data_IF_678523742477
#
_entry.id   IF_678523742477
#
_cell.length_a   1.000
_cell.length_b   1.000
_cell.length_c   1.000
_cell.angle_alpha   90.00
_cell.angle_beta   90.00
_cell.angle_gamma   90.00
#
_symmetry.space_group_name_H-M   'P 1'
#
loop_
_entity.id
_entity.type
_entity.pdbx_description
1 polymer ?
#
# COMPACT_ATOMS: atom_id res chain seq x y z
N UNK A 1 -31.08 -4.99 4.49
CA UNK A 1 -31.10 -4.31 3.57
C UNK A 1 -29.86 -3.53 3.65
N UNK A 2 -28.75 -3.44 1.85
CA UNK A 2 -27.84 -2.66 1.64
C UNK A 2 -27.91 -1.15 2.41
N UNK A 3 -27.81 -0.65 2.71
CA UNK A 3 -27.78 1.05 3.42
C UNK A 3 -26.59 1.52 2.80
N UNK A 4 -27.26 2.53 1.75
CA UNK A 4 -26.97 3.85 0.58
C UNK A 4 -25.84 4.62 1.55
N UNK A 5 -25.95 4.91 2.66
CA UNK A 5 -25.42 5.65 3.26
C UNK A 5 -25.01 4.95 4.68
N UNK A 6 -24.13 3.43 4.42
CA UNK A 6 -23.21 2.63 5.12
C UNK A 6 -22.24 3.97 5.67
N UNK A 7 -21.79 3.92 4.67
CA UNK A 7 -20.58 5.35 4.89
C UNK A 7 -20.60 6.25 3.70
N UNK A 8 -20.18 7.59 3.73
CA UNK A 8 -20.29 8.52 2.82
C UNK A 8 -18.87 9.84 3.08
N UNK A 9 -18.36 10.13 2.26
CA UNK A 9 -17.68 11.05 2.86
C UNK A 9 -17.99 12.43 3.64
N UNK A 10 -17.23 13.46 4.37
CA UNK A 10 -16.97 14.31 4.99
C UNK A 10 -15.82 15.06 4.97
N UNK A 11 -16.03 16.01 5.31
CA UNK A 11 -14.41 17.07 5.87
C UNK A 11 -13.36 16.45 6.02
N UNK A 12 -13.67 15.16 7.50
CA UNK A 12 -12.64 14.54 7.40
C UNK A 12 -12.37 12.79 7.10
N UNK A 13 -13.20 12.98 6.18
CA UNK A 13 -12.97 11.51 4.96
C UNK A 13 -14.04 10.65 5.19
N UNK A 14 -13.76 9.42 4.87
CA UNK A 14 -14.73 8.10 4.44
C UNK A 14 -15.57 8.12 6.01
N UNK A 15 -16.37 8.41 6.60
CA UNK A 15 -17.60 8.21 7.87
C UNK A 15 -18.27 6.86 7.60
N UNK A 16 -18.57 6.10 9.02
CA UNK A 16 -19.40 5.04 9.06
C UNK A 16 -20.20 5.69 10.40
N UNK A 17 -21.28 6.13 10.36
CA UNK A 17 -22.49 6.72 11.19
C UNK A 17 -22.86 5.67 12.06
N UNK A 18 -23.22 4.28 11.23
CA UNK A 18 -23.42 3.49 12.25
C UNK A 18 -22.58 2.67 13.30
N UNK A 19 -21.01 3.13 13.19
CA UNK A 19 -20.28 2.83 14.43
C UNK A 19 -19.26 3.92 15.04
N UNK A 20 -19.60 5.53 14.27
CA UNK A 20 -18.76 6.55 15.08
C UNK A 20 -17.32 6.18 14.74
N UNK A 21 -17.05 6.10 13.37
CA UNK A 21 -15.82 6.24 12.78
C UNK A 21 -15.46 5.98 11.78
N UNK A 22 -14.23 6.93 11.14
CA UNK A 22 -13.32 6.60 9.75
C UNK A 22 -12.72 5.88 9.59
N UNK A 23 -13.31 5.23 8.30
CA UNK A 23 -12.06 4.49 7.62
C UNK A 23 -10.90 5.33 7.28
N UNK A 24 -9.86 5.43 7.46
CA UNK A 24 -8.17 5.97 6.58
C UNK A 24 -8.78 7.48 6.64
N UNK A 25 -9.29 8.40 8.06
CA UNK A 25 -9.22 9.88 7.71
C UNK A 25 -8.31 10.74 7.05
N UNK A 26 -8.64 11.62 6.65
CA UNK A 26 -8.09 12.25 5.68
C UNK A 26 -7.33 13.51 6.68
N UNK A 27 -8.29 13.67 8.36
CA UNK A 27 -7.89 14.49 9.16
C UNK A 27 -7.88 13.80 10.73
N UNK A 28 -7.49 14.77 11.72
CA UNK A 28 -7.63 13.99 13.07
C UNK A 28 -8.81 13.71 13.36
N UNK A 29 -9.06 12.51 13.45
CA UNK A 29 -10.60 12.18 14.38
C UNK A 29 -10.52 11.37 15.44
N UNK A 30 -11.90 11.32 16.69
CA UNK A 30 -12.24 10.80 17.19
C UNK A 30 -11.73 9.36 17.04
N UNK A 31 -12.45 8.68 16.35
CA UNK A 31 -12.39 7.22 16.18
C UNK A 31 -12.03 6.78 14.86
N UNK A 32 -10.67 6.35 14.35
CA UNK A 32 -10.24 5.48 13.30
C UNK A 32 -9.73 4.23 12.84
N UNK A 33 -10.36 3.69 12.30
CA UNK A 33 -9.91 2.26 11.75
C UNK A 33 -9.42 2.48 10.44
N UNK A 34 -7.75 1.78 10.59
CA UNK A 34 -6.73 2.17 9.47
C UNK A 34 -6.60 0.78 8.53
N UNK A 35 -6.41 1.05 7.60
CA UNK A 35 -6.32 0.20 6.51
C UNK A 35 -4.74 -0.61 6.20
N UNK A 36 -3.76 0.93 6.69
CA UNK A 36 -2.12 0.61 6.45
C UNK A 36 -1.70 1.99 6.62
N UNK A 37 -0.57 1.51 6.51
CA UNK A 37 0.10 2.71 7.03
C UNK A 37 0.95 3.89 6.22
N UNK A 38 0.41 3.83 5.24
CA UNK A 38 0.69 5.18 4.47
C UNK A 38 0.11 6.21 4.89
N UNK A 39 0.76 7.56 4.25
CA UNK A 39 0.41 8.56 4.96
C UNK A 39 -0.61 9.34 4.46
N UNK A 40 -1.30 8.92 3.52
CA UNK A 40 -2.61 9.34 3.16
C UNK A 40 -3.74 8.84 3.89
N UNK A 41 -3.61 7.75 4.24
CA UNK A 41 -4.47 6.52 5.10
C UNK A 41 -4.83 6.66 6.62
N UNK A 42 -3.23 7.19 7.52
CA UNK A 42 -2.49 6.73 8.18
C UNK A 42 -2.06 8.42 8.71
N UNK A 43 -3.07 9.20 8.91
CA UNK A 43 -3.10 10.77 9.54
C UNK A 43 -2.52 10.45 10.82
N UNK A 44 -1.73 11.14 11.62
CA UNK A 44 -1.25 11.49 12.66
C UNK A 44 -2.27 12.22 13.77
N UNK A 45 -2.79 12.19 15.01
CA UNK A 45 -3.38 13.12 16.12
C UNK A 45 -4.76 12.33 16.29
N UNK A 46 -5.12 11.51 15.59
CA UNK A 46 -6.46 10.61 16.17
C UNK A 46 -6.36 10.54 17.87
N UNK A 47 -7.77 10.10 18.27
CA UNK A 47 -7.30 9.96 19.36
C UNK A 47 -8.08 8.46 19.73
N UNK A 48 -8.66 7.79 19.23
CA UNK A 48 -8.92 6.40 19.07
C UNK A 48 -8.33 5.67 17.77
N UNK A 49 -7.44 4.90 17.75
CA UNK A 49 -6.94 3.73 16.48
C UNK A 49 -7.15 2.70 16.56
N UNK A 50 -8.47 1.92 15.40
CA UNK A 50 -8.23 0.64 15.75
C UNK A 50 -7.32 0.16 14.31
N UNK A 51 -6.26 -0.64 14.29
CA UNK A 51 -5.37 -1.15 13.21
C UNK A 51 -4.93 -1.80 13.74
N UNK A 52 -3.99 -2.89 12.50
CA UNK A 52 -2.80 -3.83 12.64
C UNK A 52 -1.52 -3.40 14.02
N UNK A 53 -0.86 -4.56 14.59
CA UNK A 53 0.50 -3.78 14.79
C UNK A 53 1.55 -3.55 14.36
N UNK A 54 1.93 -3.72 13.31
CA UNK A 54 3.12 -3.42 12.05
C UNK A 54 2.35 -1.83 11.95
N UNK A 55 1.36 -1.71 11.29
CA UNK A 55 0.46 -0.42 10.92
C UNK A 55 0.64 0.60 12.50
N UNK A 56 0.58 0.33 13.73
CA UNK A 56 0.56 0.71 14.52
C UNK A 56 2.79 1.35 14.60
N UNK A 57 3.42 0.72 14.59
CA UNK A 57 4.46 0.59 14.45
C UNK A 57 5.19 1.51 13.50
N UNK A 58 4.68 1.27 12.29
CA UNK A 58 4.92 2.58 11.12
C UNK A 58 4.47 4.12 11.45
N UNK A 59 3.40 4.15 12.24
CA UNK A 59 2.81 5.39 12.57
C UNK A 59 3.95 6.08 13.48
N UNK A 60 3.99 5.35 15.06
CA UNK A 60 5.05 5.39 15.78
C UNK A 60 6.27 5.97 15.03
N UNK A 61 7.02 5.44 14.21
CA UNK A 61 8.06 5.41 13.48
C UNK A 61 8.23 7.67 12.71
N UNK A 62 7.14 7.42 11.74
CA UNK A 62 6.53 8.25 11.31
C UNK A 62 6.45 9.43 12.24
N UNK A 63 5.24 9.79 13.47
CA UNK A 63 4.81 10.58 13.72
C UNK A 63 5.34 10.69 15.42
N UNK A 64 6.09 9.91 16.02
CA UNK A 64 5.95 9.64 17.46
C UNK A 64 5.20 9.99 18.17
N UNK A 65 5.38 10.80 19.42
CA UNK A 65 4.19 10.56 19.82
C UNK A 65 3.14 11.48 19.61
N UNK A 66 2.90 12.01 18.39
CA UNK A 66 1.67 12.22 17.69
C UNK A 66 0.85 11.22 16.83
N UNK A 67 1.29 10.20 16.90
CA UNK A 67 1.01 9.24 16.00
C UNK A 67 -0.75 8.85 16.21
N UNK A 68 -0.86 8.45 17.80
CA UNK A 68 -2.41 8.36 17.96
C UNK A 68 -2.14 8.67 19.44
N UNK A 69 -3.70 8.90 20.06
CA UNK A 69 -3.28 8.28 22.01
C UNK A 69 -3.60 7.26 22.24
N UNK A 70 -4.94 6.26 21.63
CA UNK A 70 -4.89 5.22 22.00
C UNK A 70 -5.08 4.16 20.74
N UNK A 71 -4.09 3.26 21.10
CA UNK A 71 -4.20 1.90 19.76
C UNK A 71 -4.80 0.64 20.11
N UNK A 72 -6.13 0.40 19.69
CA UNK A 72 -6.73 -0.78 20.10
C UNK A 72 -6.06 -1.78 18.95
N UNK A 73 -5.04 -2.70 19.46
CA UNK A 73 -4.67 -3.62 18.30
C UNK A 73 -5.34 -4.77 17.96
N UNK A 74 -5.84 -5.33 16.88
CA UNK A 74 -6.35 -6.26 16.40
C UNK A 74 -5.30 -7.11 15.04
N UNK A 75 -5.65 -8.43 15.68
CA UNK A 75 -5.10 -9.81 14.40
C UNK A 75 -5.81 -9.76 13.23
N UNK A 76 -5.25 -10.28 12.36
CA UNK A 76 -5.90 -10.87 11.01
C UNK A 76 -7.59 -12.13 11.66
N UNK A 77 -8.23 -12.05 10.94
CA UNK A 77 -9.31 -12.93 11.07
C UNK A 77 -10.20 -12.89 13.00
N UNK A 78 -9.54 -11.68 13.22
CA UNK A 78 -10.25 -11.42 14.73
C UNK A 78 -10.98 -10.70 14.85
N UNK A 79 -12.66 -10.91 15.20
CA UNK A 79 -13.89 -9.74 15.23
C UNK A 79 -13.83 -9.39 16.28
N UNK A 80 -13.79 -8.04 16.19
CA UNK A 80 -14.26 -7.27 17.24
C UNK A 80 -15.13 -5.81 16.84
N UNK A 81 -15.57 -5.32 17.85
CA UNK A 81 -16.88 -4.14 17.64
C UNK A 81 -16.25 -2.35 17.80
N UNK A 82 -16.77 -1.77 17.06
CA UNK A 82 -16.61 -0.14 17.00
C UNK A 82 -17.93 0.30 16.81
N UNK A 83 -18.59 0.76 17.88
CA UNK A 83 -20.34 1.12 17.87
C UNK A 83 -20.90 0.12 17.80
N UNK A 84 -21.38 0.11 16.99
CA UNK A 84 -22.47 -1.15 16.45
C UNK A 84 -22.40 -2.28 15.20
N UNK A 85 -21.07 -1.67 14.91
CA UNK A 85 -20.97 -2.56 13.94
C UNK A 85 -19.70 -2.97 13.62
N UNK A 86 -19.55 -4.49 13.69
CA UNK A 86 -18.84 -5.64 13.89
C UNK A 86 -17.54 -5.22 13.15
N UNK A 87 -16.51 -5.59 13.16
CA UNK A 87 -14.77 -5.89 12.46
C UNK A 87 -14.66 -6.73 12.39
N UNK A 88 -13.94 -7.13 11.06
CA UNK A 88 -12.58 -8.07 10.96
C UNK A 88 -11.66 -7.34 9.97
N UNK A 89 -10.35 -8.08 10.37
CA UNK A 89 -9.61 -7.61 10.02
C UNK A 89 -8.74 -8.87 9.04
N UNK A 90 -8.79 -8.44 7.36
CA UNK A 90 -8.51 -9.20 6.59
C UNK A 90 -7.27 -8.69 5.68
N UNK A 91 -6.03 -9.90 5.17
CA UNK A 91 -4.99 -9.38 4.65
C UNK A 91 -5.20 -8.61 3.40
N UNK A 92 -4.39 -7.85 2.72
CA UNK A 92 -4.48 -6.98 1.83
C UNK A 92 -3.53 -7.14 0.92
N UNK A 93 -2.63 -7.48 1.03
CA UNK A 93 -1.24 -7.94 0.10
C UNK A 93 -0.66 -6.55 -0.49
N UNK A 94 -1.49 -5.30 0.23
CA UNK A 94 -0.78 -4.23 -0.37
C UNK A 94 1.10 -4.13 0.65
N UNK A 95 1.31 -3.99 2.09
CA UNK A 95 2.60 -3.88 2.46
C UNK A 95 2.63 -4.56 4.05
N UNK A 96 3.34 -4.72 4.69
CA UNK A 96 3.53 -5.42 6.14
C UNK A 96 2.22 -4.51 6.77
N UNK A 97 1.16 -5.75 7.91
CA UNK A 97 0.43 -4.83 8.45
C UNK A 97 -1.01 -4.30 7.65
N UNK A 98 -0.99 -4.68 6.05
CA UNK A 98 -1.74 -3.79 6.04
C UNK A 98 -3.51 -4.78 5.63
N UNK A 99 -4.84 -4.45 5.63
CA UNK A 99 -5.95 -4.91 6.34
C UNK A 99 -6.87 -4.56 5.20
N UNK A 100 -7.44 -5.69 4.77
CA UNK A 100 -9.00 -5.17 4.29
C UNK A 100 -9.61 -5.09 5.96
N UNK A 101 -10.91 -4.05 5.54
CA UNK A 101 -11.46 -4.05 6.91
C UNK A 101 -13.18 -4.40 6.14
N UNK A 102 -13.55 -5.41 6.79
CA UNK A 102 -14.76 -6.50 6.51
C UNK A 102 -16.15 -5.73 8.23
N UNK A 103 -16.84 -5.18 7.32
CA UNK A 103 -17.56 -4.64 8.05
C UNK A 103 -19.14 -5.07 8.43
N UNK A 104 -19.88 -5.70 9.43
CA UNK A 104 -21.46 -6.02 9.34
C UNK A 104 -22.04 -5.54 10.40
N UNK A 105 -23.23 -5.23 9.59
CA UNK A 105 -24.01 -4.11 10.38
C UNK A 105 -25.71 -4.65 9.88
N UNK A 106 -26.22 -5.05 10.92
CA UNK A 106 -28.27 -5.82 10.82
C UNK A 106 -27.85 -6.60 9.38
N UNK A 107 -26.67 -7.69 9.65
CA UNK A 107 -27.01 -8.69 8.58
C UNK A 107 -26.65 -8.37 7.16
N UNK A 108 -25.86 -7.23 7.22
CA UNK A 108 -25.27 -7.09 5.66
C UNK A 108 -23.67 -6.75 6.12
N UNK A 109 -22.60 -7.10 4.80
CA UNK A 109 -21.35 -7.15 4.95
C UNK A 109 -20.72 -5.97 4.27
N UNK A 110 -20.06 -5.14 4.34
CA UNK A 110 -19.44 -4.25 3.21
C UNK A 110 -17.85 -4.36 3.84
N UNK A 111 -17.02 -4.99 2.53
CA UNK A 111 -15.38 -4.82 2.39
C UNK A 111 -14.97 -3.61 1.85
N UNK A 112 -14.43 -2.95 3.12
CA UNK A 112 -13.76 -2.08 2.64
C UNK A 112 -12.01 -2.60 1.93
N UNK A 113 -11.28 -2.33 0.95
CA UNK A 113 -10.51 -2.95 0.55
C UNK A 113 -9.14 -2.09 1.24
N UNK A 114 -9.03 -1.05 1.72
CA UNK A 114 -7.90 -0.01 1.60
C UNK A 114 -6.75 -0.57 0.14
N UNK A 115 -6.33 0.13 0.58
CA UNK A 115 -5.14 -0.27 -1.12
C UNK A 115 -4.56 -1.81 -0.79
N UNK A 116 -4.64 -2.42 -1.97
CA UNK A 116 -4.26 -3.74 -2.13
C UNK A 116 -4.08 -3.95 -3.42
N UNK A 117 -3.19 -5.52 -3.33
CA UNK A 117 -2.35 -6.60 -4.50
C UNK A 117 -2.53 -7.71 -4.30
N UNK A 118 -2.92 -8.35 -5.66
CA UNK A 118 -2.92 -9.50 -5.91
C UNK A 118 -1.63 -10.20 -6.33
N UNK A 119 -0.59 -9.80 -6.55
CA UNK A 119 0.97 -9.82 -7.35
C UNK A 119 1.75 -10.32 -5.76
N UNK A 120 2.59 -11.56 -5.68
CA UNK A 120 3.31 -12.39 -4.84
C UNK A 120 4.10 -11.39 -4.82
N UNK A 121 4.24 -10.95 -3.39
CA UNK A 121 5.19 -10.35 -2.44
C UNK A 121 5.65 -11.30 -0.66
N UNK A 122 6.79 -11.50 -0.66
CA UNK A 122 7.02 -12.50 0.03
C UNK A 122 7.65 -11.67 1.58
N UNK A 123 7.48 -10.21 1.06
CA UNK A 123 7.41 -9.66 1.82
C UNK A 123 6.56 -8.91 3.59
N UNK A 124 5.46 -9.51 2.89
CA UNK A 124 3.43 -9.03 3.68
C UNK A 124 3.34 -9.86 3.55
N UNK A 125 1.85 -10.38 4.07
CA UNK A 125 1.12 -11.05 4.15
C UNK A 125 0.07 -10.99 2.68
N UNK A 126 0.12 -12.22 2.13
CA UNK A 126 -0.80 -12.31 0.76
C UNK A 126 -1.58 -12.19 0.75
N UNK A 127 -2.88 -11.31 -0.17
CA UNK A 127 -4.01 -11.26 0.27
C UNK A 127 -4.85 -12.37 -0.10
N UNK A 128 -6.32 -12.27 0.83
CA UNK A 128 -6.97 -13.32 1.41
C UNK A 128 -8.26 -12.51 0.48
N UNK A 129 -8.79 -13.51 -0.24
CA UNK A 129 -10.48 -13.37 -0.77
C UNK A 129 -11.50 -13.25 0.50
N UNK A 130 -12.29 -12.70 0.61
CA UNK A 130 -13.08 -12.59 1.31
C UNK A 130 -14.88 -12.20 0.71
N UNK A 131 -16.18 -12.51 1.47
CA UNK A 131 -17.41 -12.61 0.81
C UNK A 131 -17.84 -11.20 1.67
N UNK A 132 -18.05 -10.70 0.70
CA UNK A 132 -19.33 -9.31 1.25
C UNK A 132 -20.22 -9.12 0.15
N UNK A 133 -21.87 -8.69 0.73
CA UNK A 133 -22.48 -7.83 -0.11
C UNK A 133 -22.27 -6.97 -0.97
N UNK A 134 -21.17 -5.64 -0.10
CA UNK A 134 -20.85 -4.82 -0.93
C UNK A 134 -19.90 -4.25 -1.08
N UNK A 135 -18.94 -4.82 -1.92
CA UNK A 135 -17.39 -4.28 -2.74
C UNK A 135 -17.00 -2.45 -2.03
N UNK A 136 -16.35 -1.87 -1.26
CA UNK A 136 -15.86 -0.56 -0.90
C UNK A 136 -14.59 -0.85 -1.76
N UNK A 137 -13.82 -0.23 -2.93
CA UNK A 137 -12.67 -0.58 -3.27
C UNK A 137 -11.84 0.24 -3.77
N UNK A 138 -10.63 0.48 -3.64
CA UNK A 138 -9.69 1.73 -4.73
C UNK A 138 -10.22 1.34 -6.18
N UNK A 139 -9.94 2.38 -6.84
CA UNK A 139 -9.52 2.45 -8.29
C UNK A 139 -8.63 2.98 -9.11
N UNK A 140 -7.51 2.97 -8.37
CA UNK A 140 -6.36 3.90 -8.80
C UNK A 140 -5.56 3.63 -10.08
N UNK A 141 -5.50 1.94 -10.20
CA UNK A 141 -5.31 1.35 -11.29
C UNK A 141 -6.41 0.77 -12.45
N UNK A 142 -7.99 1.57 -11.94
CA UNK A 142 -9.23 0.76 -12.81
C UNK A 142 -9.31 1.14 -14.22
N UNK A 143 -8.32 1.04 -15.05
CA UNK A 143 -8.38 1.16 -16.81
C UNK A 143 -8.14 -0.04 -17.30
N UNK A 144 -8.58 -0.37 -18.15
CA UNK A 144 -8.22 -1.77 -19.24
C UNK A 144 -6.49 -1.86 -19.55
N UNK A 145 -6.39 -0.67 -19.82
CA UNK A 145 -4.47 -0.37 -20.23
C UNK A 145 -3.68 -0.67 -19.57
N UNK A 146 -4.28 -0.46 -17.86
CA UNK A 146 -3.48 -0.62 -16.79
C UNK A 146 -2.96 -2.00 -16.64
N UNK A 147 -2.05 -2.29 -17.25
CA UNK A 147 -1.53 -3.80 -16.38
C UNK A 147 0.00 -4.08 -16.12
N UNK A 148 0.20 -4.32 -14.97
CA UNK A 148 1.42 -4.07 -13.91
C UNK A 148 2.23 -5.49 -14.62
N UNK A 149 3.58 -5.27 -14.98
CA UNK A 149 4.29 -6.03 -15.72
C UNK A 149 4.59 -7.04 -14.42
N UNK A 150 5.44 -8.25 -14.61
CA UNK A 150 6.20 -8.82 -13.85
C UNK A 150 7.43 -8.18 -12.84
N UNK A 151 7.50 -8.27 -11.43
CA UNK A 151 8.32 -7.55 -10.60
C UNK A 151 9.42 -8.24 -10.80
N UNK A 152 9.64 -9.47 -10.88
CA UNK A 152 10.84 -10.15 -10.90
C UNK A 152 11.70 -9.63 -12.28
N UNK A 153 10.79 -9.49 -13.38
CA UNK A 153 11.22 -9.29 -14.72
C UNK A 153 11.86 -7.60 -14.77
N UNK A 154 11.17 -7.14 -13.90
CA UNK A 154 11.53 -5.59 -14.00
C UNK A 154 12.72 -5.17 -13.03
N UNK A 155 12.64 -6.22 -12.51
CA UNK A 155 14.61 -6.25 -11.46
C UNK A 155 15.28 -6.61 -11.79
N UNK A 156 15.15 -7.83 -13.03
CA UNK A 156 16.37 -8.63 -13.73
C UNK A 156 16.65 -7.63 -14.66
N UNK A 157 16.51 -6.15 -15.28
CA UNK A 157 16.63 -4.92 -15.69
C UNK A 157 18.06 -4.60 -15.18
N UNK A 158 17.82 -4.75 -13.55
CA UNK A 158 18.96 -4.04 -13.01
C UNK A 158 20.21 -4.83 -13.22
N UNK A 159 20.25 -6.01 -13.91
CA UNK A 159 21.18 -7.30 -13.80
C UNK A 159 22.32 -6.41 -15.20
N UNK A 160 21.89 -5.73 -15.91
CA UNK A 160 22.21 -5.35 -16.86
C UNK A 160 22.90 -4.04 -16.42
N UNK A 161 23.08 -3.29 -15.82
CA UNK A 161 23.27 -1.77 -15.57
C UNK A 161 24.95 -2.17 -14.46
N UNK A 162 25.92 -1.52 -14.92
CA UNK A 162 27.65 -1.87 -14.36
C UNK A 162 27.87 -0.80 -13.48
N UNK A 163 26.96 0.01 -13.50
CA UNK A 163 27.59 1.27 -12.85
C UNK A 163 26.48 1.52 -11.50
N UNK A 164 26.30 2.46 -10.74
CA UNK A 164 25.74 2.46 -9.23
C UNK A 164 24.53 3.27 -9.61
N UNK A 165 23.47 3.02 -9.09
CA UNK A 165 21.64 3.25 -9.35
C UNK A 165 21.57 3.93 -8.19
N UNK A 166 20.93 5.06 -8.83
CA UNK A 166 20.12 5.93 -7.44
C UNK A 166 18.60 5.19 -8.11
N UNK A 167 18.33 4.94 -6.71
CA UNK A 167 16.44 3.99 -7.43
C UNK A 167 15.84 4.64 -6.11
N UNK A 168 14.94 5.57 -6.79
CA UNK A 168 14.21 6.45 -5.57
C UNK A 168 12.59 5.61 -5.91
N UNK A 169 12.06 4.77 -4.25
CA UNK A 169 10.94 4.20 -4.08
C UNK A 169 10.08 4.91 -2.90
N UNK A 170 9.22 5.12 -3.00
CA UNK A 170 8.57 5.12 -1.64
C UNK A 170 8.94 4.01 -0.20
N UNK A 171 9.32 4.68 0.80
CA UNK A 171 9.74 4.04 1.97
C UNK A 171 9.51 3.20 2.43
N UNK A 172 8.10 3.33 2.63
CA UNK A 172 7.06 2.29 2.56
C UNK A 172 6.52 1.08 2.06
N UNK A 173 6.69 -0.52 2.29
CA UNK A 173 6.29 -1.26 1.53
C UNK A 173 7.12 -1.13 0.06
N UNK A 174 7.29 -0.63 -0.85
CA UNK A 174 8.14 -0.88 -2.32
C UNK A 174 9.63 -0.93 -1.84
N UNK A 175 10.34 -0.01 -1.12
CA UNK A 175 11.64 -0.21 -0.90
C UNK A 175 11.92 -1.91 -0.29
N UNK A 176 11.10 -2.30 0.75
CA UNK A 176 11.19 -3.48 1.08
C UNK A 176 11.30 -4.81 0.45
N UNK A 177 10.32 -4.53 -0.27
CA UNK A 177 9.88 -5.37 -1.42
C UNK A 177 10.73 -5.21 -2.99
N UNK A 178 11.23 -4.13 -3.09
CA UNK A 178 12.85 -4.42 -4.01
C UNK A 178 13.88 -4.74 -3.42
N UNK A 179 14.18 -4.34 -2.31
CA UNK A 179 15.11 -4.52 -1.44
C UNK A 179 14.99 -6.47 -1.13
N UNK A 180 13.99 -7.20 -1.46
CA UNK A 180 14.14 -8.61 -1.35
C UNK A 180 14.40 -9.02 -2.96
N UNK A 181 13.65 -8.44 -3.69
CA UNK A 181 13.31 -8.57 -5.03
C UNK A 181 15.08 -8.84 -5.48
N UNK A 182 15.94 -7.62 -5.46
CA UNK A 182 17.31 -7.65 -5.90
C UNK A 182 17.61 -8.53 -5.17
N UNK A 183 17.80 -9.12 -3.82
CA UNK A 183 18.67 -10.05 -3.05
C UNK A 183 18.57 -10.95 -4.09
N UNK A 184 17.25 -11.81 -4.35
CA UNK A 184 16.79 -12.33 -5.28
C UNK A 184 17.39 -12.67 -6.55
N UNK A 185 17.21 -12.13 -7.24
CA UNK A 185 16.87 -12.06 -8.61
C UNK A 185 18.28 -10.59 -9.28
N UNK A 186 18.99 -10.33 -8.35
CA UNK A 186 19.80 -9.57 -8.96
C UNK A 186 21.18 -9.38 -7.81
N UNK A 187 21.35 -10.58 -7.48
CA UNK A 187 22.58 -11.10 -6.11
C UNK A 187 23.73 -10.33 -6.48
N UNK A 188 24.67 -9.92 -7.38
CA UNK A 188 25.56 -9.13 -7.79
C UNK A 188 25.58 -7.70 -7.18
N UNK A 189 24.12 -7.33 -7.25
CA UNK A 189 24.31 -5.48 -6.53
C UNK A 189 24.14 -5.78 -5.23
N UNK A 190 24.68 -4.61 -4.29
CA UNK A 190 24.75 -4.53 -3.54
C UNK A 190 24.12 -3.11 -2.37
N UNK A 191 22.78 -3.29 -1.82
CA UNK A 191 21.87 -2.65 -1.76
C UNK A 191 22.29 -1.96 -0.36
N UNK A 192 22.35 -0.26 -0.71
CA UNK A 192 22.31 0.62 0.15
C UNK A 192 20.87 1.32 0.46
N UNK A 193 20.30 1.45 1.58
CA UNK A 193 19.03 2.35 1.90
C UNK A 193 19.23 3.74 2.67
N UNK A 194 18.28 4.74 2.29
CA UNK A 194 18.90 5.61 2.98
C UNK A 194 18.55 5.75 4.52
N UNK A 195 18.67 6.15 5.49
CA UNK A 195 18.63 6.29 7.09
C UNK A 195 16.92 6.52 7.40
N UNK A 196 16.23 6.99 6.30
CA UNK A 196 14.29 6.71 6.76
C UNK A 196 14.18 5.41 6.39
N UNK A 197 14.13 5.20 5.45
CA UNK A 197 13.75 3.97 4.99
C UNK A 197 14.49 2.51 6.28
N UNK A 198 15.78 2.57 6.45
CA UNK A 198 16.68 1.79 7.75
C UNK A 198 15.30 1.41 8.81
N UNK A 199 14.72 2.50 9.72
CA UNK A 199 13.92 1.76 10.49
C UNK A 199 12.64 1.10 10.11
N UNK A 200 12.04 1.29 9.03
CA UNK A 200 10.80 0.71 8.05
C UNK A 200 11.42 -0.68 8.45
N UNK A 201 12.77 -1.03 7.78
CA UNK A 201 13.46 -2.82 7.26
C UNK A 201 13.17 -2.90 9.08
N UNK A 202 13.60 -2.60 9.46
CA UNK A 202 13.99 -3.19 10.97
C UNK A 202 12.52 -3.82 11.79
N UNK A 203 11.16 -3.12 11.26
CA UNK A 203 10.01 -3.57 11.60
C UNK A 203 9.83 -5.13 10.69
N UNK A 204 9.69 -5.04 9.60
CA UNK A 204 9.57 -6.54 8.84
C UNK A 204 10.16 -7.12 9.42
N UNK A 205 11.81 -7.28 9.54
CA UNK A 205 12.45 -8.58 9.91
C UNK A 205 12.02 -8.76 11.35
N UNK A 206 11.38 -7.79 12.06
CA UNK A 206 10.84 -8.26 13.55
C UNK A 206 9.58 -8.65 13.55
N UNK A 207 9.00 -9.11 12.57
CA UNK A 207 7.76 -9.48 12.48
C UNK A 207 8.08 -10.56 11.48
N UNK A 208 9.57 -11.23 11.37
CA UNK A 208 9.75 -12.18 10.90
C UNK A 208 10.16 -12.20 9.27
N UNK A 209 9.58 -11.11 8.41
CA UNK A 209 10.08 -11.25 7.27
C UNK A 209 11.52 -10.84 6.94
N UNK A 210 11.99 -11.76 5.86
CA UNK A 210 13.32 -11.99 5.37
C UNK A 210 13.66 -10.25 4.35
N UNK A 211 14.03 -9.54 4.54
CA UNK A 211 14.62 -8.73 3.32
C UNK A 211 15.90 -8.64 2.69
N UNK A 212 16.41 -9.91 2.88
CA UNK A 212 17.99 -9.87 2.33
C UNK A 212 19.22 -9.15 3.22
N UNK A 213 20.32 -9.01 2.21
CA UNK A 213 21.28 -8.22 2.25
C UNK A 213 21.32 -6.73 2.54
N UNK A 214 20.99 -5.77 3.05
CA UNK A 214 21.25 -4.19 2.78
C UNK A 214 22.22 -3.74 3.50
N UNK A 215 22.49 -2.49 3.39
CA UNK A 215 23.61 -1.47 4.55
C UNK A 215 22.92 -0.19 4.46
N UNK A 216 22.94 0.66 5.58
CA UNK A 216 22.79 1.77 5.20
C UNK A 216 23.67 2.82 4.72
N UNK A 217 23.42 3.95 3.48
CA UNK A 217 24.05 4.32 2.61
C UNK A 217 25.35 5.15 3.39
N UNK A 218 26.40 4.80 2.30
CA UNK A 218 27.59 5.23 2.74
C UNK A 218 28.35 5.55 1.31
N UNK A 219 28.76 7.37 1.62
CA UNK A 219 28.95 7.89 0.62
C UNK A 219 30.43 7.25 0.21
N UNK A 220 31.14 6.77 0.95
CA UNK A 220 32.70 5.91 1.36
C UNK A 220 32.48 4.61 0.27
N UNK A 221 31.52 3.67 0.22
CA UNK A 221 31.13 2.87 -0.27
C UNK A 221 30.63 2.77 -1.67
N UNK A 222 29.82 3.91 -2.09
CA UNK A 222 29.34 4.16 -3.38
C UNK A 222 30.95 4.67 -4.02
N UNK A 223 31.95 5.61 -3.43
CA UNK A 223 32.96 5.68 -4.21
C UNK A 223 33.61 5.14 -4.37
N UNK A 224 34.30 3.60 -3.99
CA UNK A 224 34.98 2.65 -3.84
C UNK A 224 34.77 1.77 -4.99
N UNK A 225 33.26 1.52 -5.42
CA UNK A 225 32.76 0.61 -6.32
C UNK A 225 31.49 0.76 -6.77
N UNK A 226 31.56 0.19 -8.00
CA UNK A 226 30.73 -0.01 -9.01
C UNK A 226 28.89 -1.42 -8.46
N UNK A 227 28.60 -1.05 -8.97
CA UNK A 227 27.03 -2.14 -8.92
C UNK A 227 26.33 -2.11 -7.63
N UNK A 228 26.74 -0.80 -6.89
CA UNK A 228 25.54 -0.33 -5.79
C UNK A 228 24.41 0.13 -6.03
N UNK A 229 23.36 -0.40 -5.56
CA UNK A 229 21.94 0.07 -5.54
C UNK A 229 21.10 0.93 -4.31
N UNK A 230 21.64 2.13 -4.37
CA UNK A 230 21.05 3.22 -3.39
C UNK A 230 19.30 3.51 -3.44
N UNK A 231 18.68 3.00 -2.77
CA UNK A 231 17.24 2.86 -2.53
C UNK A 231 17.08 4.24 -1.69
N UNK A 232 16.30 5.18 -1.99
CA UNK A 232 16.08 6.45 -1.16
C UNK A 232 14.71 6.96 -1.46
N UNK A 233 13.73 7.43 -0.99
CA UNK A 233 12.20 7.84 -0.80
C UNK A 233 12.20 9.16 -2.08
N UNK A 234 10.99 9.71 -2.33
CA UNK A 234 10.89 10.17 -3.99
C UNK A 234 12.03 12.28 -3.60
N UNK A 235 11.67 12.44 -2.55
CA UNK A 235 12.02 13.63 -2.14
C UNK A 235 13.61 13.54 -2.09
N UNK A 236 14.07 12.77 -2.10
CA UNK A 236 15.58 12.71 -1.59
C UNK A 236 16.35 12.02 -3.34
N UNK A 237 15.29 11.56 -4.07
CA UNK A 237 15.82 11.17 -5.47
C UNK A 237 15.71 12.35 -6.08
N UNK A 238 14.47 13.50 -5.74
CA UNK A 238 14.60 14.75 -6.70
C UNK A 238 15.61 15.42 -6.26
N UNK A 239 16.40 15.51 -5.46
CA UNK A 239 17.00 16.12 -4.77
C UNK A 239 18.47 15.94 -5.65
N UNK A 240 18.54 14.80 -5.55
CA UNK A 240 19.38 14.16 -6.40
C UNK A 240 19.43 13.91 -7.93
N UNK A 241 18.83 14.87 -8.44
CA UNK A 241 18.95 15.51 -9.97
C UNK A 241 20.12 15.58 -11.04
N UNK A 242 20.79 16.12 -10.23
CA UNK A 242 22.43 16.13 -11.24
C UNK A 242 23.00 15.28 -10.85
N UNK A 243 22.59 14.33 -10.33
CA UNK A 243 23.63 12.87 -9.74
C UNK A 243 24.78 12.82 -11.06
N UNK A 244 25.59 12.78 -11.02
CA UNK A 244 26.89 11.73 -12.07
C UNK A 244 27.14 11.05 -11.78
N UNK A 245 27.56 10.16 -12.65
CA UNK A 245 28.10 8.69 -12.56
C UNK A 245 27.31 7.24 -11.88
N UNK A 246 25.77 7.70 -12.19
CA UNK A 246 24.76 7.02 -11.52
C UNK A 246 23.45 6.66 -12.46
N UNK A 247 23.06 5.57 -12.56
CA UNK A 247 21.92 5.58 -13.36
C UNK A 247 21.17 5.52 -12.44
N UNK A 248 19.93 6.69 -12.55
CA UNK A 248 18.77 7.16 -12.07
C UNK A 248 17.53 6.40 -12.31
N UNK A 249 16.98 6.08 -11.42
CA UNK A 249 15.39 4.73 -11.93
C UNK A 249 14.58 5.34 -10.89
N UNK A 250 13.33 5.26 -11.51
CA UNK A 250 12.53 5.46 -10.25
C UNK A 250 11.37 4.32 -10.19
N UNK A 251 11.03 3.61 -9.20
CA UNK A 251 10.01 2.51 -9.02
C UNK A 251 8.86 2.97 -8.61
N UNK A 252 7.95 2.24 -9.85
CA UNK A 252 6.34 3.20 -9.62
C UNK A 252 5.74 2.47 -10.84
N UNK A 253 4.22 2.21 -10.63
CA UNK A 253 3.23 1.79 -11.18
C UNK A 253 2.93 2.77 -12.07
N UNK A 254 3.41 4.29 -11.53
CA UNK A 254 2.58 5.19 -12.65
C UNK A 254 3.71 5.94 -13.32
N UNK A 255 3.78 5.76 -14.49
CA UNK A 255 4.21 5.82 -15.88
C UNK A 255 5.17 7.64 -15.47
N UNK A 256 3.99 8.77 -15.50
CA UNK A 256 4.41 10.22 -15.40
C UNK A 256 4.93 10.14 -14.29
N UNK A 257 5.44 9.49 -12.95
CA UNK A 257 6.63 9.82 -11.97
C UNK A 257 8.21 9.57 -12.63
N UNK A 258 7.90 8.58 -13.43
CA UNK A 258 9.31 7.81 -14.16
C UNK A 258 9.68 9.31 -14.98
N UNK A 259 9.38 10.21 -15.11
CA UNK A 259 10.03 11.22 -16.33
C UNK A 259 11.51 11.81 -15.96
N UNK A 260 12.12 11.68 -14.32
CA UNK A 260 13.29 12.05 -14.33
C UNK A 260 14.28 11.11 -14.27
N UNK A 261 13.52 9.86 -14.29
CA UNK A 261 14.34 9.03 -14.62
C UNK A 261 14.95 8.60 -15.94
N UNK A 262 16.14 7.95 -16.09
CA UNK A 262 16.68 7.68 -17.44
C UNK A 262 16.01 5.95 -17.93
N UNK A 263 14.81 5.65 -16.94
CA UNK A 263 15.30 4.20 -17.79
C UNK A 263 13.75 3.81 -16.58
N UNK A 264 12.74 3.18 -17.37
CA UNK A 264 11.47 2.93 -16.37
C UNK A 264 12.16 1.32 -15.69
N UNK A 265 11.16 1.42 -14.32
CA UNK A 265 11.41 0.28 -14.00
C UNK A 265 9.50 0.20 -13.05
N UNK A 266 8.88 -0.71 -13.74
CA UNK A 266 7.62 -0.45 -13.58
C UNK A 266 7.43 -1.57 -11.98
N UNK A 267 7.05 -1.05 -10.84
CA UNK A 267 6.90 -2.04 -9.86
C UNK A 267 5.74 -1.20 -9.36
N UNK A 268 4.18 -1.78 -8.63
CA UNK A 268 3.38 -1.03 -8.35
C UNK A 268 3.40 -2.04 -7.10
N UNK A 269 2.16 -1.11 -6.15
CA UNK A 269 1.97 -2.24 -4.45
C UNK A 269 0.64 -1.70 -5.08
N UNK A 270 -0.23 -1.74 -5.61
CA UNK A 270 -1.37 -1.72 -5.67
C UNK A 270 -2.20 -2.45 -6.90
N UNK A 271 -3.45 -3.24 -7.18
CA UNK A 271 -3.96 -3.74 -7.79
C UNK A 271 -4.49 -2.98 -8.95
N UNK A 272 -3.96 -3.85 -10.46
CA UNK A 272 -4.44 -3.50 -11.66
C UNK A 272 -5.92 -3.70 -12.18
N UNK A 273 -6.02 -3.40 -13.54
CA UNK A 273 -7.45 -3.48 -14.00
C UNK A 273 -7.90 -4.89 -13.43
N UNK A 274 -6.82 -5.98 -13.93
CA UNK A 274 -7.35 -7.34 -14.01
C UNK A 274 -7.76 -7.46 -12.29
N UNK A 275 -6.61 -7.35 -11.70
CA UNK A 275 -6.71 -7.59 -10.51
C UNK A 275 -8.08 -7.33 -9.57
N UNK A 276 -8.34 -6.19 -9.77
CA UNK A 276 -9.86 -5.72 -9.71
C UNK A 276 -11.13 -6.41 -9.91
N UNK A 277 -11.11 -6.59 -11.63
CA UNK A 277 -12.12 -7.28 -11.91
C UNK A 277 -11.87 -9.23 -11.42
N UNK A 278 -10.53 -9.65 -11.25
CA UNK A 278 -10.88 -11.16 -10.13
C UNK A 278 -11.09 -10.82 -8.75
N UNK A 279 -11.11 -9.52 -8.50
CA UNK A 279 -11.61 -9.76 -7.04
C UNK A 279 -13.26 -9.57 -7.03
N UNK A 280 -13.73 -8.86 -8.05
CA UNK A 280 -15.23 -8.64 -7.96
C UNK A 280 -15.91 -10.07 -8.52
N UNK A 281 -14.93 -10.54 -9.12
CA UNK A 281 -15.89 -11.95 -10.02
C UNK A 281 -15.84 -12.85 -8.65
N UNK A 282 -14.84 -12.89 -8.34
CA UNK A 282 -14.64 -14.32 -6.79
C UNK A 282 -15.18 -13.98 -5.58
N UNK A 283 -15.75 -12.61 -5.39
CA UNK A 283 -16.39 -12.43 -4.10
C UNK A 283 -18.04 -12.02 -4.52
N UNK A 284 -18.09 -12.02 -6.01
CA UNK A 284 -19.50 -11.61 -6.35
C UNK A 284 -20.46 -10.55 -5.62
N UNK A 285 -19.99 -9.11 -5.26
CA UNK A 285 -20.44 -8.68 -4.22
C UNK A 285 -21.90 -8.15 -5.09
N UNK A 286 -23.08 -7.78 -4.36
CA UNK A 286 -23.95 -7.16 -4.94
C UNK A 286 -24.20 -5.48 -5.40
N UNK A 287 -23.14 -4.97 -4.57
CA UNK A 287 -22.99 -3.87 -5.13
C UNK A 287 -21.51 -3.09 -5.07
N UNK A 288 -21.35 -2.62 -5.99
CA UNK A 288 -19.15 -1.95 -6.04
C UNK A 288 -19.43 -0.26 -5.73
N UNK A 289 -18.59 -0.55 -5.06
CA UNK A 289 -18.74 1.25 -4.54
C UNK A 289 -17.08 1.55 -4.36
N UNK A 290 -16.71 2.37 -5.83
CA UNK A 290 -15.32 2.83 -5.74
C UNK A 290 -14.57 4.35 -4.97
N UNK A 291 -13.19 4.25 -5.03
CA UNK A 291 -12.70 5.50 -4.23
C UNK A 291 -11.26 5.17 -5.04
N UNK A 292 -10.78 6.54 -4.78
CA UNK A 292 -10.02 6.46 -5.41
C UNK A 292 -9.76 6.72 -6.76
N UNK A 293 -9.70 7.44 -7.49
CA UNK A 293 -9.74 6.94 -9.65
C UNK A 293 -10.62 7.07 -10.22
N UNK A 294 -10.81 6.48 -11.15
CA UNK A 294 -11.70 6.43 -11.87
C UNK A 294 -13.15 5.49 -11.99
N UNK A 295 -13.67 5.39 -11.04
CA UNK A 295 -14.95 4.15 -11.17
C UNK A 295 -15.38 3.81 -12.06
N UNK A 296 -15.60 5.32 -12.97
CA UNK A 296 -16.65 4.75 -14.20
C UNK A 296 -16.18 3.90 -15.30
N UNK A 297 -14.86 3.32 -15.37
CA UNK A 297 -13.96 2.15 -15.95
C UNK A 297 -15.28 0.53 -15.91
N UNK A 298 -15.21 0.95 -14.40
CA UNK A 298 -15.68 -0.15 -13.71
C UNK A 298 -17.38 -0.47 -13.72
N UNK A 299 -18.06 0.65 -13.63
CA UNK A 299 -19.45 1.09 -14.39
C UNK A 299 -20.07 0.80 -15.38
N UNK A 300 -19.19 1.41 -16.24
CA UNK A 300 -19.18 0.68 -17.43
C UNK A 300 -19.09 -0.90 -18.09
N UNK A 301 -18.09 -1.28 -17.46
CA UNK A 301 -17.68 -2.84 -17.48
C UNK A 301 -18.79 -3.84 -16.79
N UNK A 302 -19.28 -3.37 -15.88
CA UNK A 302 -20.60 -4.03 -15.01
C UNK A 302 -21.98 -3.61 -15.09
N UNK A 303 -21.97 -2.80 -16.29
CA UNK A 303 -23.27 -2.06 -16.44
C UNK A 303 -24.40 -2.67 -16.17
N UNK A 304 -24.34 -4.19 -17.12
CA UNK A 304 -25.69 -5.23 -16.75
C UNK A 304 -25.85 -6.21 -15.78
N UNK A 305 -24.40 -6.19 -14.91
CA UNK A 305 -24.62 -7.21 -13.91
C UNK A 305 -24.53 -6.48 -12.42
N UNK A 306 -23.73 -5.62 -12.61
CA UNK A 306 -23.60 -4.94 -11.25
C UNK A 306 -23.56 -3.81 -10.49
N UNK A 307 -24.37 -3.01 -9.49
CA UNK A 307 -24.18 -2.09 -9.45
C UNK A 307 -23.23 -0.85 -8.79
N UNK A 308 -22.44 -0.45 -9.78
CA UNK A 308 -21.33 0.01 -9.36
C UNK A 308 -21.61 1.90 -9.06
N UNK A 309 -20.78 2.29 -8.05
CA UNK A 309 -20.83 3.84 -7.56
C UNK A 309 -20.15 4.29 -6.77
N UNK A 310 -19.16 5.78 -7.44
CA UNK A 310 -18.54 6.40 -6.91
C UNK A 310 -18.90 6.87 -5.65
N UNK A 311 -17.77 7.31 -4.63
CA UNK A 311 -17.86 7.68 -3.51
C UNK A 311 -17.03 9.02 -3.49
N UNK A 312 -17.21 9.87 -3.28
CA UNK A 312 -16.63 11.05 -3.18
C UNK A 312 -16.55 11.91 -4.30
#
# INVERSE_FOLDING_TARGET
MILDDFVHFNANGLYCPYGDFYLDPQQPVKTAVISHAHGDHAVSGNNEIYCTESTRQFMQIRYGKNAGKVFNIAGYQQKFKVGKVAITFIPAGHILGSTQILMEYEGVSYLYTGDFKLQEDTTCESYEFAQADVLITESTFARPENQHPDPVAEIKKLNDIKINILLGAYGLGKSQRIIQLINEHAPQKKILVHHRIMPLCKVYEAAGFKLGKYELYSRKAMKQQDEYVYIVPPFTFDSYFNAVGVKRLFASGWQHLQVNSQDTLVISDHADWNDILLVIEKMQPKQVWTLHGEGKYLATHFRNSIFVKTLG
#
